data_IF_506872683195
#
_entry.id   IF_506872683195
#
_cell.length_a   1.000
_cell.length_b   1.000
_cell.length_c   1.000
_cell.angle_alpha   90.00
_cell.angle_beta   90.00
_cell.angle_gamma   90.00
#
_symmetry.space_group_name_H-M   'P 1'
#
loop_
_entity.id
_entity.type
_entity.pdbx_description
1 polymer ?
#
# COMPACT_ATOMS: atom_id res chain seq x y z
N UNK A 1 10.65 -10.09 20.52
CA UNK A 1 11.15 -9.81 19.12
C UNK A 1 11.30 -8.73 19.17
N UNK A 2 12.61 -8.07 18.29
CA UNK A 2 12.85 -7.21 18.09
C UNK A 2 11.97 -6.56 16.94
N UNK A 3 11.17 -5.56 16.83
CA UNK A 3 10.66 -5.37 15.87
C UNK A 3 11.27 -3.96 14.91
N UNK A 4 11.30 -4.59 13.30
CA UNK A 4 11.59 -3.56 12.39
C UNK A 4 11.33 -2.02 12.63
N UNK A 5 12.60 -1.07 12.59
CA UNK A 5 12.22 0.25 13.04
C UNK A 5 11.34 0.98 11.86
N UNK A 6 11.54 0.45 10.31
CA UNK A 6 11.08 0.93 9.52
C UNK A 6 9.22 0.38 9.61
N UNK A 7 8.67 -0.45 10.15
CA UNK A 7 7.42 -0.91 10.47
C UNK A 7 7.13 -0.25 12.35
N UNK A 8 7.45 0.69 13.03
CA UNK A 8 7.46 0.71 14.35
C UNK A 8 6.02 1.91 13.80
N UNK A 9 5.58 2.59 12.69
CA UNK A 9 4.83 4.31 12.50
C UNK A 9 3.41 2.93 12.90
N UNK A 10 3.62 1.67 12.75
CA UNK A 10 2.08 1.12 12.42
C UNK A 10 1.14 1.05 13.98
N UNK A 11 2.30 1.22 14.68
CA UNK A 11 1.66 1.54 15.90
C UNK A 11 0.36 2.60 15.98
N UNK A 12 0.55 3.93 15.08
CA UNK A 12 0.08 5.08 15.06
C UNK A 12 -1.39 5.38 14.11
N UNK A 13 -1.45 4.24 12.90
CA UNK A 13 -2.27 4.43 12.29
C UNK A 13 -3.70 4.01 12.81
N UNK A 14 -4.77 4.12 12.18
CA UNK A 14 -6.01 3.87 12.69
C UNK A 14 -6.26 2.28 12.36
N UNK A 15 -7.76 2.04 13.10
CA UNK A 15 -7.72 0.47 13.01
C UNK A 15 -8.30 0.16 11.63
N UNK A 16 -9.02 1.14 10.43
CA UNK A 16 -9.31 0.71 9.00
C UNK A 16 -8.06 0.16 8.12
N UNK A 17 -7.16 1.28 8.16
CA UNK A 17 -5.51 1.01 7.31
C UNK A 17 -4.88 0.02 8.10
N UNK A 18 -5.03 -0.54 9.07
CA UNK A 18 -4.22 -1.51 10.02
C UNK A 18 -5.39 -3.19 9.53
N UNK A 19 -6.92 -2.65 9.16
CA UNK A 19 -7.40 -3.94 8.54
C UNK A 19 -7.20 -4.24 7.23
N UNK A 20 -6.95 -3.14 6.63
CA UNK A 20 -6.81 -3.44 5.66
C UNK A 20 -5.76 -4.00 5.18
N UNK A 21 -4.19 -3.72 6.20
CA UNK A 21 -3.13 -4.63 5.55
C UNK A 21 -3.24 -5.80 6.43
N UNK A 22 -4.15 -6.46 7.49
CA UNK A 22 -4.64 -7.70 8.29
C UNK A 22 -5.03 -8.54 6.82
N UNK A 23 -6.15 -8.06 6.28
CA UNK A 23 -6.79 -8.89 5.29
C UNK A 23 -6.11 -9.27 3.98
N UNK A 24 -5.02 -8.28 3.42
CA UNK A 24 -4.16 -8.44 2.76
C UNK A 24 -3.47 -9.85 2.96
N UNK A 25 -3.11 -9.32 3.94
CA UNK A 25 -1.46 -10.84 4.95
C UNK A 25 -2.81 -11.66 4.99
N UNK A 26 -3.92 -11.82 5.36
CA UNK A 26 -4.59 -13.37 5.81
C UNK A 26 -5.61 -13.99 4.61
N UNK A 27 -6.09 -13.38 4.05
CA UNK A 27 -7.04 -13.65 2.79
C UNK A 27 -6.35 -13.84 1.29
N UNK A 28 -6.76 -14.28 0.42
CA UNK A 28 -5.95 -14.10 -0.56
C UNK A 28 -7.51 -13.76 -1.99
N UNK A 29 -7.23 -13.33 -3.11
CA UNK A 29 -8.04 -12.74 -3.85
C UNK A 29 -9.87 -13.31 -4.03
N UNK A 30 -9.48 -14.66 -3.58
CA UNK A 30 -11.14 -15.14 -3.20
C UNK A 30 -11.72 -15.39 -1.97
N UNK A 31 -10.59 -14.55 -1.21
CA UNK A 31 -12.01 -14.33 0.78
C UNK A 31 -11.30 -15.83 1.20
N UNK A 32 -10.66 -16.70 0.70
CA UNK A 32 -9.66 -17.36 1.44
C UNK A 32 -8.93 -17.27 1.90
N UNK A 33 -8.92 -18.15 3.24
CA UNK A 33 -7.30 -18.18 4.02
C UNK A 33 -6.39 -18.54 3.47
N UNK A 34 -5.19 -17.83 3.50
CA UNK A 34 -4.08 -18.37 2.80
C UNK A 34 -3.35 -19.70 3.25
N UNK A 35 -2.84 -20.19 3.29
CA UNK A 35 -2.43 -21.41 3.43
C UNK A 35 -0.23 -21.82 4.13
N UNK A 36 -0.57 -20.55 3.95
CA UNK A 36 0.70 -20.62 4.52
C UNK A 36 0.95 -19.02 5.51
N UNK A 37 0.01 -18.42 5.68
CA UNK A 37 -0.40 -17.23 6.61
C UNK A 37 -0.40 -18.37 8.39
N UNK A 38 -0.29 -17.11 9.48
CA UNK A 38 0.10 -17.98 10.94
C UNK A 38 -0.70 -17.00 11.72
N UNK A 39 -1.30 -16.28 11.24
CA UNK A 39 -1.63 -14.79 11.76
C UNK A 39 -3.07 -14.88 12.49
N UNK A 40 -4.43 -15.38 11.56
CA UNK A 40 -5.39 -15.96 11.82
C UNK A 40 -5.60 -16.54 12.94
N UNK A 41 -4.66 -18.05 12.97
CA UNK A 41 -4.79 -18.59 14.27
C UNK A 41 -4.45 -18.06 15.31
N UNK A 42 -3.30 -16.72 15.85
CA UNK A 42 -2.91 -16.09 16.47
C UNK A 42 -3.89 -15.51 17.49
N UNK A 43 -3.71 -15.79 18.99
CA UNK A 43 -4.27 -15.48 20.08
C UNK A 43 -4.32 -13.87 19.90
N UNK A 44 -3.74 -12.91 19.30
CA UNK A 44 -3.65 -11.84 19.22
C UNK A 44 -5.23 -11.38 17.71
N UNK A 45 -4.78 -12.24 17.00
CA UNK A 45 -5.84 -11.92 16.08
C UNK A 45 -7.25 -12.49 16.31
N UNK A 46 -7.60 -13.39 16.94
CA UNK A 46 -8.31 -13.76 17.74
C UNK A 46 -9.16 -12.46 18.81
N UNK A 47 -8.30 -12.11 19.31
CA UNK A 47 -8.40 -10.94 20.49
C UNK A 47 -8.92 -9.35 19.30
N UNK A 48 -8.18 -9.26 18.51
CA UNK A 48 -8.33 -7.91 18.12
C UNK A 48 -8.87 -7.84 16.88
N UNK A 49 -8.96 -8.62 16.22
CA UNK A 49 -9.85 -8.80 14.83
C UNK A 49 -11.65 -8.88 14.87
N UNK A 50 -12.20 -7.62 14.06
CA UNK A 50 -11.46 -7.32 13.24
C UNK A 50 -11.41 -5.59 13.75
N UNK A 51 -11.64 -5.27 15.02
CA UNK A 51 -12.27 -3.80 15.65
C UNK A 51 -10.95 -3.39 16.63
N UNK A 52 -9.47 -3.69 16.42
CA UNK A 52 -8.88 -3.20 17.45
C UNK A 52 -7.34 -4.13 17.30
N UNK A 53 -7.52 -3.21 15.96
CA UNK A 53 -5.96 -4.03 15.08
C UNK A 53 -4.61 -3.18 15.90
N UNK A 54 -4.73 -2.22 16.67
CA UNK A 54 -3.33 -1.15 17.07
C UNK A 54 -2.87 -2.28 18.17
N UNK A 55 -3.59 -3.53 18.79
CA UNK A 55 -3.53 -4.19 19.36
C UNK A 55 -2.13 -4.98 18.93
N UNK A 56 -2.35 -5.86 17.55
CA UNK A 56 -1.52 -6.44 17.17
C UNK A 56 -0.67 -6.09 16.12
N UNK A 57 -0.25 -4.59 15.75
CA UNK A 57 0.90 -4.44 14.59
C UNK A 57 1.96 -4.80 15.08
N UNK A 58 2.64 -5.54 15.94
CA UNK A 58 3.99 -6.36 15.26
C UNK A 58 3.36 -7.76 14.96
N UNK A 59 2.34 -8.24 14.73
CA UNK A 59 1.71 -9.52 14.50
C UNK A 59 2.01 -9.30 13.50
N UNK A 60 1.19 -8.01 12.75
CA UNK A 60 1.01 -7.63 10.84
C UNK A 60 2.30 -7.48 10.74
N UNK A 61 3.04 -6.93 11.32
CA UNK A 61 5.07 -6.17 11.38
C UNK A 61 5.49 -7.66 11.07
N UNK A 62 5.59 -8.47 11.84
CA UNK A 62 5.97 -9.93 11.71
C UNK A 62 5.72 -10.88 10.27
N UNK A 63 4.10 -10.49 10.12
CA UNK A 63 3.60 -11.28 9.38
C UNK A 63 3.92 -11.37 7.98
N UNK A 64 3.78 -9.76 7.76
CA UNK A 64 4.71 -9.23 6.39
C UNK A 64 5.76 -9.64 5.97
N UNK A 65 6.95 -9.78 7.22
CA UNK A 65 8.47 -9.87 6.75
C UNK A 65 8.38 -11.59 6.77
N UNK A 66 7.76 -12.46 7.23
CA UNK A 66 7.08 -13.58 6.67
C UNK A 66 6.89 -14.06 5.34
N UNK A 67 6.77 -13.08 4.94
CA UNK A 67 6.06 -13.61 3.25
C UNK A 67 7.27 -12.86 2.69
N UNK A 68 7.95 -11.74 2.92
CA UNK A 68 9.32 -10.93 1.87
C UNK A 68 10.08 -12.20 2.15
N UNK A 69 10.21 -13.14 2.96
CA UNK A 69 11.24 -14.18 3.44
C UNK A 69 10.75 -14.93 2.15
N UNK A 70 11.93 -15.65 1.32
CA UNK A 70 12.12 -17.52 0.50
C UNK A 70 11.80 -18.46 1.47
N UNK A 71 11.09 -19.26 1.33
CA UNK A 71 11.09 -20.10 2.50
C UNK A 71 11.81 -21.13 3.08
N UNK A 72 12.97 -21.15 2.16
CA UNK A 72 14.08 -21.92 2.36
C UNK A 72 14.90 -20.94 3.54
N UNK A 73 15.36 -19.57 3.11
CA UNK A 73 15.99 -18.60 3.69
C UNK A 73 15.20 -18.49 5.24
N UNK A 74 13.74 -18.30 4.83
CA UNK A 74 13.34 -17.61 6.53
C UNK A 74 13.60 -19.07 7.50
N UNK A 75 13.43 -20.44 7.42
CA UNK A 75 14.06 -21.91 7.85
C UNK A 75 15.50 -21.71 8.49
N UNK A 76 16.48 -21.03 7.82
CA UNK A 76 17.88 -20.88 8.43
C UNK A 76 18.04 -19.79 9.20
N UNK A 77 16.70 -18.69 9.17
CA UNK A 77 16.97 -17.52 10.35
C UNK A 77 15.90 -17.20 10.92
N UNK A 78 15.81 -18.88 11.58
CA UNK A 78 14.95 -18.99 12.86
C UNK A 78 13.45 -18.73 12.74
N UNK A 79 12.94 -18.38 11.79
CA UNK A 79 11.77 -17.77 11.74
C UNK A 79 11.54 -16.36 11.58
N UNK A 80 12.66 -15.58 11.60
CA UNK A 80 12.36 -14.38 11.13
C UNK A 80 13.10 -13.72 9.84
N UNK A 81 12.04 -13.15 8.90
CA UNK A 81 11.84 -12.47 7.94
C UNK A 81 12.72 -11.39 7.57
N UNK A 82 13.24 -11.03 6.46
CA UNK A 82 13.99 -10.24 6.16
C UNK A 82 13.54 -8.98 6.44
N UNK A 83 14.43 -7.58 6.60
CA UNK A 83 14.27 -6.13 6.60
C UNK A 83 13.43 -5.91 6.08
N UNK A 84 12.77 -5.31 6.62
CA UNK A 84 11.23 -4.53 5.95
C UNK A 84 11.77 -3.40 4.37
N UNK A 85 12.97 -2.85 4.26
CA UNK A 85 13.71 -2.41 3.62
C UNK A 85 13.79 -2.95 2.15
N UNK A 86 14.60 -4.26 2.62
CA UNK A 86 14.59 -5.35 2.02
C UNK A 86 13.50 -5.38 1.32
N UNK A 87 12.36 -6.13 1.87
CA UNK A 87 11.38 -6.54 1.05
C UNK A 87 10.57 -5.16 0.06
N UNK A 88 10.43 -4.01 0.55
CA UNK A 88 10.43 -2.51 -0.29
C UNK A 88 11.09 -2.96 -1.75
N UNK A 89 12.39 -2.91 -1.56
CA UNK A 89 13.37 -3.22 -2.67
C UNK A 89 13.49 -4.10 -3.39
N UNK A 90 12.79 -5.08 -3.13
CA UNK A 90 12.81 -6.24 -4.05
C UNK A 90 11.82 -6.10 -4.81
N UNK A 91 10.22 -5.71 -3.99
CA UNK A 91 8.96 -5.38 -4.78
C UNK A 91 9.12 -4.41 -6.03
N UNK A 92 9.84 -3.38 -5.30
CA UNK A 92 10.15 -2.09 -6.57
C UNK A 92 10.92 -2.78 -7.63
N UNK A 93 11.89 -3.68 -7.57
CA UNK A 93 12.69 -3.98 -8.33
C UNK A 93 11.40 -5.08 -9.35
N UNK A 94 10.65 -5.82 -8.58
CA UNK A 94 9.48 -6.43 -9.19
C UNK A 94 8.68 -5.97 -9.95
N UNK A 95 8.19 -4.96 -9.52
CA UNK A 95 7.49 -3.67 -10.50
C UNK A 95 7.92 -2.48 -11.53
N UNK A 96 9.31 -3.38 -11.39
CA UNK A 96 10.07 -2.29 -12.70
C UNK A 96 10.61 -0.47 -12.32
N UNK A 97 9.90 -0.43 -11.05
CA UNK A 97 10.23 1.19 -10.70
C UNK A 97 11.82 1.98 -10.66
N UNK A 98 11.50 3.10 -11.05
CA UNK A 98 13.04 3.86 -11.84
C UNK A 98 13.36 4.05 -10.70
N UNK A 99 14.67 4.19 -10.65
CA UNK A 99 15.60 5.28 -10.04
C UNK A 99 15.74 4.67 -8.43
N UNK A 100 15.89 3.27 -8.53
CA UNK A 100 15.60 2.69 -6.72
C UNK A 100 16.63 2.06 -6.60
N UNK A 101 18.00 2.34 -5.81
CA UNK A 101 19.02 2.08 -5.30
C UNK A 101 18.81 1.49 -4.23
N UNK A 102 20.20 0.37 -3.72
CA UNK A 102 20.02 -0.67 -2.40
C UNK A 102 20.69 0.86 -1.68
N UNK A 103 20.50 2.03 -1.13
CA UNK A 103 20.87 3.23 -0.44
C UNK A 103 19.88 3.68 -0.07
N UNK A 104 18.63 3.40 -0.83
CA UNK A 104 17.81 4.45 -0.66
C UNK A 104 17.17 3.91 0.60
N UNK A 105 16.36 4.67 1.52
CA UNK A 105 15.46 4.31 2.72
C UNK A 105 14.36 3.75 2.24
N UNK A 106 13.40 2.70 3.24
CA UNK A 106 12.46 2.28 2.87
C UNK A 106 11.66 3.62 2.61
N UNK A 107 11.58 4.43 3.04
CA UNK A 107 10.32 5.92 2.70
C UNK A 107 10.88 6.38 1.66
N UNK A 108 12.03 6.31 1.10
CA UNK A 108 12.52 6.90 -0.22
C UNK A 108 11.49 6.03 -1.82
N UNK A 109 11.93 4.14 -1.04
CA UNK A 109 11.66 3.74 -2.22
C UNK A 109 9.56 3.38 -2.22
N UNK A 110 9.38 3.44 -0.92
CA UNK A 110 7.81 3.50 -0.97
C UNK A 110 7.01 4.40 -1.80
N UNK A 111 7.85 5.78 -1.55
CA UNK A 111 7.07 7.14 -2.05
C UNK A 111 7.77 7.00 -3.85
N UNK A 112 8.94 6.39 -4.23
CA UNK A 112 8.93 5.97 -5.73
C UNK A 112 7.76 5.30 -6.22
N UNK A 113 7.89 4.29 -5.49
CA UNK A 113 6.81 3.10 -5.29
C UNK A 113 5.01 3.68 -5.61
N UNK A 114 4.95 4.52 -4.76
CA UNK A 114 3.39 5.05 -4.92
C UNK A 114 2.97 5.97 -6.10
N UNK A 115 4.13 6.61 -6.82
CA UNK A 115 4.43 7.43 -7.67
C UNK A 115 3.99 6.52 -9.22
N UNK A 116 4.99 5.21 -9.02
CA UNK A 116 4.62 4.12 -9.78
C UNK A 116 3.46 3.73 -10.00
N UNK A 117 2.87 3.58 -9.00
CA UNK A 117 1.64 2.95 -8.80
C UNK A 117 0.45 4.27 -9.31
N UNK A 118 0.60 5.36 -9.20
CA UNK A 118 -0.39 6.75 -9.36
C UNK A 118 0.02 6.85 -10.93
N UNK A 119 1.05 6.74 -11.46
CA UNK A 119 1.08 6.71 -13.04
C UNK A 119 0.96 5.92 -13.55
N UNK A 120 0.26 4.55 -12.93
CA UNK A 120 -0.79 3.77 -13.71
C UNK A 120 -2.24 3.67 -13.40
N UNK A 121 -2.29 4.09 -12.53
CA UNK A 121 -3.84 5.07 -11.77
C UNK A 121 -4.57 5.81 -13.12
N UNK A 122 -2.97 7.01 -13.78
CA UNK A 122 -3.47 7.77 -14.44
C UNK A 122 -3.58 7.09 -15.68
N UNK A 123 -3.43 6.14 -15.87
CA UNK A 123 -3.38 5.67 -17.29
C UNK A 123 -4.85 5.57 -17.60
N UNK A 124 -5.84 5.33 -16.86
CA UNK A 124 -7.48 5.05 -16.55
C UNK A 124 -8.47 6.31 -16.54
N UNK A 125 -7.74 6.99 -15.76
CA UNK A 125 -8.17 8.80 -15.91
C UNK A 125 -8.12 9.44 -17.78
N UNK A 126 -9.11 10.36 -17.85
CA UNK A 126 -9.33 11.20 -18.67
C UNK A 126 -8.24 12.32 -18.60
N UNK A 127 -8.59 13.46 -19.32
CA UNK A 127 -7.34 14.70 -18.93
C UNK A 127 -8.69 15.60 -18.06
N UNK A 128 -9.57 16.07 -17.97
CA UNK A 128 -10.74 16.45 -17.40
C UNK A 128 -10.73 16.54 -15.58
N UNK A 129 -10.24 14.31 -15.42
CA UNK A 129 -10.19 14.16 -14.14
C UNK A 129 -8.61 14.17 -13.85
N UNK A 130 -7.53 14.43 -14.52
CA UNK A 130 -6.68 14.99 -14.33
C UNK A 130 -6.35 16.28 -13.62
N UNK A 131 -7.12 16.76 -14.72
CA UNK A 131 -7.03 18.66 -14.66
C UNK A 131 -8.12 18.84 -12.86
N UNK A 132 -8.88 18.18 -12.57
CA UNK A 132 -9.78 18.15 -11.46
C UNK A 132 -8.84 17.79 -10.07
N UNK A 133 -8.06 17.02 -10.63
CA UNK A 133 -7.19 16.56 -9.19
C UNK A 133 -5.98 17.29 -9.07
N UNK A 134 -5.61 18.06 -10.32
CA UNK A 134 -4.28 18.94 -10.02
C UNK A 134 -4.85 20.18 -9.75
N UNK A 135 -6.26 21.01 -9.66
CA UNK A 135 -7.15 21.97 -9.20
C UNK A 135 -7.30 21.46 -7.61
N UNK A 136 -7.91 20.31 -7.70
CA UNK A 136 -8.66 20.32 -6.10
C UNK A 136 -7.01 20.37 -5.08
N UNK A 137 -5.89 19.81 -5.33
CA UNK A 137 -4.64 19.43 -4.94
C UNK A 137 -3.70 21.02 -4.80
N UNK A 138 -4.26 22.23 -5.70
CA UNK A 138 -3.72 22.91 -6.01
C UNK A 138 -2.63 23.09 -6.28
N UNK A 139 -2.18 21.84 -7.68
CA UNK A 139 -1.03 21.94 -8.25
C UNK A 139 -1.02 22.71 -9.42
N UNK A 140 0.43 23.76 -9.08
CA UNK A 140 0.35 25.03 -10.15
C UNK A 140 1.48 25.10 -11.11
N UNK A 141 1.05 25.71 -12.15
CA UNK A 141 2.99 25.79 -12.99
C UNK A 141 3.38 23.90 -13.46
N UNK A 142 2.28 23.18 -13.80
CA UNK A 142 2.38 22.62 -14.93
C UNK A 142 1.16 22.11 -15.55
N UNK A 143 1.11 21.58 -16.73
CA UNK A 143 0.31 21.53 -18.11
C UNK A 143 -0.59 20.15 -17.27
N UNK A 144 -2.27 20.13 -17.45
CA UNK A 144 -3.13 19.51 -16.68
C UNK A 144 -3.29 18.08 -17.97
N UNK A 145 -2.09 17.53 -17.72
CA UNK A 145 -1.75 16.11 -18.48
C UNK A 145 -0.96 15.43 -17.32
N UNK A 146 -1.22 13.79 -18.06
CA UNK A 146 -0.44 12.94 -17.40
C UNK A 146 0.86 13.53 -17.17
N UNK A 147 1.62 13.59 -18.28
CA UNK A 147 2.76 14.06 -17.90
C UNK A 147 3.19 14.92 -17.12
N UNK A 148 2.20 16.12 -17.34
CA UNK A 148 2.47 17.09 -16.24
C UNK A 148 2.16 16.76 -14.66
N UNK A 149 1.25 16.23 -14.50
CA UNK A 149 1.18 15.71 -13.04
C UNK A 149 2.15 14.72 -12.56
N UNK A 150 2.57 13.67 -13.77
CA UNK A 150 3.69 12.82 -12.89
C UNK A 150 4.62 13.74 -12.69
N UNK A 151 5.50 15.10 -13.21
CA UNK A 151 6.27 15.77 -12.91
C UNK A 151 5.93 16.83 -11.64
N UNK A 152 5.22 16.96 -11.65
CA UNK A 152 4.27 17.61 -10.17
C UNK A 152 4.86 16.72 -8.91
N UNK A 153 4.20 15.39 -9.42
CA UNK A 153 4.44 14.55 -8.33
C UNK A 153 6.02 13.62 -7.91
N UNK A 154 7.07 14.00 -9.41
CA UNK A 154 8.55 13.74 -9.01
C UNK A 154 9.13 15.16 -8.43
N UNK A 155 8.69 16.15 -8.54
CA UNK A 155 8.97 17.35 -7.64
C UNK A 155 8.58 17.61 -6.08
N UNK A 156 7.14 17.28 -6.10
CA UNK A 156 6.66 17.77 -4.92
C UNK A 156 6.83 16.44 -3.88
N UNK A 157 7.39 15.31 -3.75
CA UNK A 157 8.08 14.16 -3.36
C UNK A 157 9.11 14.83 -2.40
N UNK A 158 10.14 15.95 -2.90
CA UNK A 158 11.29 16.60 -2.40
C UNK A 158 10.88 17.64 -1.88
N UNK A 159 10.00 18.55 -2.37
CA UNK A 159 9.87 20.06 -1.87
C UNK A 159 8.61 19.81 -1.38
N UNK A 160 7.28 19.41 -1.18
CA UNK A 160 6.18 19.32 -0.77
C UNK A 160 5.70 18.13 -0.29
N UNK A 161 6.13 17.33 0.65
CA UNK A 161 5.43 16.00 0.92
C UNK A 161 3.87 16.00 1.51
N UNK A 162 3.38 17.04 1.60
CA UNK A 162 2.07 17.59 2.08
C UNK A 162 1.27 17.39 1.03
N UNK A 163 1.49 18.27 0.04
CA UNK A 163 0.96 18.44 -1.16
C UNK A 163 1.20 17.18 -2.10
N UNK A 164 2.61 16.29 -1.90
CA UNK A 164 2.51 14.93 -2.53
C UNK A 164 1.19 14.10 -1.73
N UNK A 165 1.09 13.99 -0.68
CA UNK A 165 0.15 13.17 -0.05
C UNK A 165 -0.91 13.45 -0.35
N UNK A 166 -1.70 14.59 -0.89
CA UNK A 166 -3.17 15.21 -0.92
C UNK A 166 -3.31 14.58 -2.68
N UNK A 167 -1.71 14.59 -3.50
CA UNK A 167 -1.77 14.23 -4.79
C UNK A 167 -2.27 12.62 -4.82
N UNK A 168 -1.42 12.21 -4.58
CA UNK A 168 -1.51 10.39 -4.34
C UNK A 168 -3.19 10.24 -4.24
N UNK A 169 -3.10 10.55 -2.96
CA UNK A 169 -4.96 10.42 -2.51
C UNK A 169 -5.37 10.25 -3.20
N UNK A 170 -5.31 12.04 -4.34
CA UNK A 170 -6.70 12.02 -4.31
C UNK A 170 -6.65 11.08 -5.95
N UNK A 171 -5.62 10.55 -6.95
CA UNK A 171 -5.36 10.06 -7.43
C UNK A 171 -6.29 8.50 -7.60
N UNK A 172 -5.79 8.10 -6.13
CA UNK A 172 -6.27 6.91 -5.74
C UNK A 172 -7.78 7.17 -5.91
N UNK A 173 -8.15 7.80 -5.41
CA UNK A 173 -9.44 8.00 -4.88
C UNK A 173 -10.15 7.89 -6.39
N UNK A 174 -9.69 9.05 -7.44
CA UNK A 174 -10.80 9.16 -8.53
C UNK A 174 -10.32 7.67 -9.33
N UNK A 175 -9.61 7.01 -9.05
CA UNK A 175 -9.09 5.54 -9.61
C UNK A 175 -10.46 4.61 -8.79
N UNK A 176 -10.60 4.50 -7.79
CA UNK A 176 -11.77 3.85 -7.02
C UNK A 176 -12.83 4.00 -7.60
N UNK A 177 -13.74 5.67 -7.91
CA UNK A 177 -14.28 6.14 -8.22
C UNK A 177 -14.65 5.44 -9.83
N UNK A 178 -13.77 5.48 -10.66
CA UNK A 178 -13.25 5.21 -11.95
C UNK A 178 -13.91 3.23 -11.84
N UNK A 179 -12.94 2.65 -11.14
CA UNK A 179 -13.58 1.10 -11.08
C UNK A 179 -14.89 0.88 -10.39
N UNK A 180 -15.48 1.77 -9.76
CA UNK A 180 -16.80 1.36 -9.05
C UNK A 180 -17.94 1.88 -10.39
N UNK A 181 -17.88 2.80 -11.12
CA UNK A 181 -18.70 3.27 -12.76
C UNK A 181 -18.30 2.38 -13.19
N UNK A 182 -17.19 1.75 -13.60
CA UNK A 182 -17.06 0.85 -14.51
C UNK A 182 -17.76 -0.88 -13.90
N UNK A 183 -18.31 -0.63 -12.94
CA UNK A 183 -19.02 -2.09 -12.37
C UNK A 183 -17.96 -3.10 -11.69
N UNK A 184 -16.57 -2.76 -12.04
CA UNK A 184 -15.52 -4.13 -11.39
C UNK A 184 -15.34 -4.19 -9.86
N UNK A 185 -15.74 -2.89 -9.51
CA UNK A 185 -15.95 -3.00 -7.89
C UNK A 185 -17.66 -3.51 -7.59
N UNK A 186 -18.21 -3.73 -8.12
CA UNK A 186 -19.55 -4.39 -8.02
C UNK A 186 -19.71 -6.03 -7.50
N UNK A 187 -19.17 -6.31 -8.70
CA UNK A 187 -18.58 -8.11 -8.91
C UNK A 187 -17.72 -7.96 -7.35
N UNK A 188 -16.70 -7.54 -7.07
CA UNK A 188 -16.99 -7.83 -5.55
C UNK A 188 -17.18 -7.58 -4.62
N UNK A 189 -18.54 -6.34 -4.37
CA UNK A 189 -19.28 -6.26 -3.06
C UNK A 189 -20.41 -7.61 -2.92
N UNK A 190 -20.47 -8.22 -3.95
CA UNK A 190 -20.88 -9.55 -3.53
C UNK A 190 -20.46 -10.36 -2.63
N UNK A 191 -19.15 -10.28 -2.65
CA UNK A 191 -17.84 -11.34 -1.71
C UNK A 191 -18.10 -10.31 -0.95
N UNK A 192 -18.31 -9.28 -0.26
CA UNK A 192 -17.98 -8.22 1.04
C UNK A 192 -19.17 -8.91 1.75
N UNK A 193 -20.60 -9.16 0.69
CA UNK A 193 -21.24 -9.45 1.48
C UNK A 193 -21.13 -10.78 2.67
N UNK A 194 -20.56 -11.43 2.37
CA UNK A 194 -19.97 -12.73 3.27
C UNK A 194 -18.92 -12.49 4.20
N UNK A 195 -18.59 -11.61 4.94
CA UNK A 195 -17.63 -11.28 5.55
C UNK A 195 -16.29 -10.94 5.56
N UNK A 196 -15.99 -11.12 4.34
CA UNK A 196 -14.66 -10.93 3.20
C UNK A 196 -14.54 -9.24 3.28
N UNK A 197 -14.17 -8.32 4.19
CA UNK A 197 -13.68 -7.18 3.75
C UNK A 197 -12.42 -6.61 3.54
N UNK A 198 -12.26 -7.89 1.97
CA UNK A 198 -10.91 -7.68 1.71
C UNK A 198 -10.54 -6.92 0.72
N UNK A 199 -9.23 -5.99 1.01
CA UNK A 199 -9.62 -5.61 0.31
C UNK A 199 -9.68 -3.64 0.00
N UNK A 200 -10.73 -3.59 1.54
CA UNK A 200 -10.39 -2.15 2.09
C UNK A 200 -9.86 -1.03 1.95
N UNK A 201 -9.69 -0.63 0.87
CA UNK A 201 -8.96 0.34 0.50
C UNK A 201 -8.56 0.48 -1.04
N UNK A 202 -8.28 1.86 -1.31
CA UNK A 202 -7.87 2.48 -2.77
C UNK A 202 -6.39 1.36 -3.08
N UNK A 203 -5.52 0.87 -2.57
CA UNK A 203 -4.25 0.22 -2.52
C UNK A 203 -4.84 -1.30 -2.96
N UNK A 204 -5.70 -1.96 -2.53
CA UNK A 204 -6.06 -2.94 -2.71
C UNK A 204 -6.83 -3.35 -4.40
N UNK A 205 -7.80 -2.27 -4.76
CA UNK A 205 -8.45 -2.44 -5.76
C UNK A 205 -7.23 -2.20 -7.38
N UNK A 206 -6.35 -1.12 -7.09
CA UNK A 206 -5.57 -0.79 -7.64
C UNK A 206 -4.44 -1.97 -8.24
N UNK A 207 -4.27 -2.89 -7.42
CA UNK A 207 -2.99 -4.15 -7.56
C UNK A 207 -4.56 -5.47 -8.11
N UNK A 208 -5.65 -5.22 -8.07
CA UNK A 208 -6.39 -6.09 -8.81
C UNK A 208 -6.72 -6.23 -9.79
N UNK A 209 -6.62 -4.63 -10.73
CA UNK A 209 -7.52 -4.63 -11.81
C UNK A 209 -6.45 -3.66 -12.78
N UNK A 210 -5.68 -3.41 -12.24
CA UNK A 210 -4.19 -2.68 -12.99
C UNK A 210 -2.95 -3.44 -13.51
N UNK A 211 -2.73 -4.31 -13.02
CA UNK A 211 -1.69 -5.30 -13.00
C UNK A 211 -2.11 -6.84 -13.62
N UNK A 212 -1.36 -6.83 -15.27
CA UNK A 212 -1.29 -8.28 -16.13
C UNK A 212 -0.71 -9.02 -15.61
N UNK A 213 0.41 -8.05 -15.39
CA UNK A 213 1.38 -9.55 -14.71
C UNK A 213 0.92 -10.09 -13.19
N UNK A 214 0.02 -10.23 -12.53
CA UNK A 214 -0.48 -10.98 -11.41
C UNK A 214 -0.59 -12.10 -11.68
N UNK A 215 -0.72 -12.85 -12.98
CA UNK A 215 -0.90 -14.27 -12.95
C UNK A 215 1.27 -14.71 -13.20
N UNK A 216 1.76 -13.72 -13.39
CA UNK A 216 3.46 -14.01 -13.64
C UNK A 216 4.22 -14.28 -12.22
N UNK A 217 3.19 -13.73 -11.52
CA UNK A 217 4.05 -13.40 -9.83
C UNK A 217 3.70 -14.61 -9.35
N UNK A 218 5.23 -15.27 -8.51
CA UNK A 218 5.04 -15.96 -7.64
C UNK A 218 4.66 -15.36 -6.54
N UNK A 219 4.27 -16.68 -6.00
CA UNK A 219 3.64 -16.77 -4.89
C UNK A 219 3.34 -15.50 -3.74
N UNK A 220 4.83 -15.16 -3.16
CA UNK A 220 4.98 -14.23 -2.50
C UNK A 220 4.75 -12.99 -2.92
N UNK A 221 4.82 -12.79 -4.14
CA UNK A 221 4.62 -11.40 -4.45
C UNK A 221 3.03 -11.15 -4.51
N UNK A 222 2.58 -11.82 -4.59
CA UNK A 222 0.86 -11.76 -4.55
C UNK A 222 0.13 -11.13 -3.13
N UNK A 223 1.36 -11.29 -2.53
CA UNK A 223 1.20 -10.95 -0.90
C UNK A 223 1.99 -9.97 -0.25
N UNK A 224 3.62 -9.72 -0.79
CA UNK A 224 3.92 -8.49 -0.69
C UNK A 224 3.71 -7.78 -1.21
N UNK A 225 3.84 -7.48 -2.80
CA UNK A 225 3.35 -6.26 -2.95
C UNK A 225 1.94 -5.64 -2.89
N UNK A 226 0.93 -6.08 -2.64
CA UNK A 226 -0.37 -5.43 -1.83
C UNK A 226 -0.15 -4.97 -0.29
N UNK A 227 1.10 -5.72 -0.32
CA UNK A 227 1.29 -5.24 1.53
C UNK A 227 1.95 -4.23 1.69
N UNK A 228 3.01 -4.25 0.70
CA UNK A 228 4.23 -2.59 0.98
C UNK A 228 3.50 -1.64 0.51
N UNK A 229 2.43 -1.68 -1.01
CA UNK A 229 2.15 -0.91 -1.14
C UNK A 229 1.06 -0.32 -0.15
N UNK A 230 0.44 -0.79 0.21
CA UNK A 230 -0.87 -0.40 1.70
C UNK A 230 0.37 0.17 2.87
N UNK A 231 1.13 -0.33 3.17
CA UNK A 231 2.22 -0.12 4.25
C UNK A 231 3.05 1.73 3.61
N UNK A 232 3.21 1.51 2.42
CA UNK A 232 3.81 2.74 2.08
C UNK A 232 2.76 3.92 1.96
N UNK A 233 1.37 3.37 1.67
CA UNK A 233 0.18 4.88 1.94
C UNK A 233 -0.37 4.64 3.08
N UNK A 234 -0.24 4.10 4.04
CA UNK A 234 -0.04 4.28 5.80
C UNK A 234 0.70 5.02 6.06
N UNK A 235 2.11 5.17 6.30
CA UNK A 235 3.34 6.05 6.53
C UNK A 235 2.98 7.38 6.03
N UNK A 236 3.03 7.59 4.33
CA UNK A 236 2.18 8.71 3.85
C UNK A 236 1.71 9.56 4.58
N UNK A 237 -0.15 8.95 5.08
CA UNK A 237 -1.01 9.37 5.30
C UNK A 237 -0.24 9.88 7.68
N UNK A 238 0.52 8.57 7.95
CA UNK A 238 1.25 9.37 9.07
C UNK A 238 1.63 9.95 9.28
N UNK A 239 2.71 10.45 7.77
CA UNK A 239 3.62 11.94 8.19
C UNK A 239 2.32 13.20 7.94
N UNK A 240 1.76 13.16 7.23
CA UNK A 240 0.98 14.12 6.73
C UNK A 240 0.05 14.39 8.09
N UNK A 241 -0.58 13.49 8.91
CA UNK A 241 -0.75 13.68 10.20
C UNK A 241 0.34 14.27 11.20
N UNK A 242 1.13 14.05 11.18
CA UNK A 242 2.50 14.44 12.03
C UNK A 242 2.58 16.23 11.83
N UNK A 243 2.81 16.06 10.48
CA UNK A 243 3.44 17.85 9.87
C UNK A 243 2.07 19.02 9.96
N UNK A 244 0.90 18.05 10.28
CA UNK A 244 -0.53 18.99 10.66
C UNK A 244 -0.30 19.70 11.93
N UNK A 245 0.38 18.27 12.89
CA UNK A 245 -0.17 18.62 14.48
C UNK A 245 1.51 19.86 14.50
N UNK A 246 2.51 19.71 14.38
CA UNK A 246 3.79 20.36 14.17
C UNK A 246 2.99 22.02 13.87
N UNK A 247 2.51 22.11 12.45
CA UNK A 247 1.71 23.68 12.25
C UNK A 247 0.53 24.00 13.32
N UNK A 248 0.53 22.72 14.23
CA UNK A 248 -0.72 23.42 15.23
C UNK A 248 -0.53 23.68 16.61
N UNK A 249 0.96 23.97 16.58
CA UNK A 249 1.81 24.00 18.03
C UNK A 249 2.38 24.88 18.12
#
# INVERSE_FOLDING_TARGET
>A
MKTDMDLQFLQYCNNEDLRALCDILVYDNKGELRLSESLSISDSYLSCYPDNLKGMWRDLAAELQCYGGNTLMNLFRHGHGPKYESIVYDVCQKMGVENVGKHDTAEDMEQKLLIAVSSKAMEEMTEEQIRAVMEECGVKGYDYTRTGLLAALLTLRLVNKRVFAYVIDAILKMLMEILMVRGIIRAGFGLLSRGVGVLCGPVGWIILTGWTLWDIMGPAYRVTIPAVIQVAYMRMKYQEKLNRNEEAA
#
